data_IF_702092335997
#
_entry.id   IF_702092335997
#
_cell.length_a   1.000
_cell.length_b   1.000
_cell.length_c   1.000
_cell.angle_alpha   90.00
_cell.angle_beta   90.00
_cell.angle_gamma   90.00
#
_symmetry.space_group_name_H-M   'P 1'
#
loop_
_entity.id
_entity.type
_entity.pdbx_description
1 polymer ?
#
# COMPACT_ATOMS: atom_id res chain seq x y z
N UNK A 1 -11.31 4.59 -22.98
CA UNK A 1 -10.55 5.09 -22.40
C UNK A 1 -9.55 4.00 -22.21
N UNK A 2 -8.47 3.54 -22.48
CA UNK A 2 -7.41 2.52 -21.70
C UNK A 2 -6.49 3.15 -20.38
N UNK A 3 -5.98 2.45 -19.68
CA UNK A 3 -5.24 2.99 -18.73
C UNK A 3 -3.84 3.18 -19.31
N UNK A 4 -3.26 4.47 -19.10
CA UNK A 4 -1.93 4.74 -19.07
C UNK A 4 -0.67 3.88 -19.08
N UNK A 5 0.26 3.84 -19.32
CA UNK A 5 1.72 2.83 -19.07
C UNK A 5 1.73 4.00 -17.13
N UNK A 6 1.07 4.81 -16.74
CA UNK A 6 1.85 5.72 -15.52
C UNK A 6 0.81 4.87 -14.58
N UNK A 7 -0.25 4.67 -14.89
CA UNK A 7 -1.46 3.48 -14.24
C UNK A 7 -1.21 2.29 -13.90
N UNK A 8 -0.92 1.18 -15.74
CA UNK A 8 -0.44 0.29 -15.23
C UNK A 8 0.83 0.02 -14.38
N UNK A 9 1.97 1.11 -14.33
CA UNK A 9 2.84 0.73 -13.71
C UNK A 9 2.64 1.15 -11.85
N UNK A 10 1.44 1.67 -11.52
CA UNK A 10 1.27 1.95 -10.13
C UNK A 10 0.21 0.99 -9.75
N UNK A 11 -0.45 0.06 -11.07
CA UNK A 11 -1.72 -0.83 -10.24
C UNK A 11 -0.11 -2.29 -10.15
N UNK A 12 0.61 -2.23 -10.84
CA UNK A 12 1.80 -3.60 -10.47
C UNK A 12 2.35 -3.20 -9.22
N UNK A 13 2.39 -1.64 -8.45
CA UNK A 13 3.14 -1.65 -7.48
C UNK A 13 3.25 -2.36 -6.59
N UNK A 14 3.86 -3.19 -5.65
CA UNK A 14 4.00 -3.83 -4.50
C UNK A 14 2.77 -3.32 -3.51
N UNK A 15 1.83 -3.89 -2.71
CA UNK A 15 1.33 -3.68 -1.41
C UNK A 15 2.28 -3.08 -0.91
N UNK A 16 1.78 -1.98 -0.03
CA UNK A 16 2.68 -1.16 1.32
C UNK A 16 2.43 -2.01 2.38
N UNK A 17 3.31 -2.38 3.28
CA UNK A 17 3.53 -3.25 4.29
C UNK A 17 2.23 -2.68 5.33
N UNK A 18 2.62 -1.00 5.46
CA UNK A 18 1.69 -0.54 6.33
C UNK A 18 0.19 -0.39 6.41
N UNK A 19 -0.06 -0.77 5.46
CA UNK A 19 -1.50 -0.87 4.70
C UNK A 19 -2.38 -2.38 5.21
N UNK A 20 -1.54 -3.21 5.28
CA UNK A 20 -1.65 -4.45 5.75
C UNK A 20 -1.98 -4.75 7.14
N UNK A 21 -3.85 -5.24 7.35
CA UNK A 21 -3.71 -5.32 8.71
C UNK A 21 -4.31 -7.26 8.96
N UNK A 22 -3.33 -7.87 10.00
CA UNK A 22 -3.94 -8.58 10.76
C UNK A 22 -5.17 -9.25 10.82
N UNK A 23 -6.11 -10.39 10.31
CA UNK A 23 -7.38 -10.63 10.61
C UNK A 23 -7.64 -10.47 12.06
N UNK A 24 -9.17 -9.74 12.12
CA UNK A 24 -9.65 -9.93 13.53
C UNK A 24 -10.06 -11.71 14.10
N UNK A 25 -10.16 -11.68 15.08
CA UNK A 25 -10.15 -12.92 15.99
C UNK A 25 -11.24 -13.84 15.46
N UNK A 26 -10.86 -15.26 15.40
CA UNK A 26 -11.46 -15.90 14.78
C UNK A 26 -11.27 -16.14 12.82
N UNK A 27 -11.05 -14.61 12.50
CA UNK A 27 -10.79 -14.59 10.78
C UNK A 27 -9.31 -15.09 10.15
N UNK A 28 -9.86 -15.63 9.18
CA UNK A 28 -8.12 -16.15 8.65
C UNK A 28 -7.84 -15.01 7.32
N UNK A 29 -6.70 -14.73 7.51
CA UNK A 29 -5.79 -14.39 6.19
C UNK A 29 -6.28 -12.25 6.31
N UNK A 30 -4.48 -11.53 6.19
CA UNK A 30 -4.15 -10.51 6.31
C UNK A 30 -5.29 -9.90 5.36
N UNK A 31 -5.83 -8.60 5.29
CA UNK A 31 -6.43 -7.82 4.53
C UNK A 31 -5.90 -6.10 4.89
N UNK A 32 -6.73 -5.80 3.71
CA UNK A 32 -6.88 -4.17 3.78
C UNK A 32 -8.16 -3.63 3.83
N UNK A 33 -7.90 -2.29 4.82
CA UNK A 33 -9.29 -1.81 4.86
C UNK A 33 -10.09 -0.90 3.70
N UNK A 34 -11.73 -0.77 3.57
CA UNK A 34 -12.29 -0.30 2.68
C UNK A 34 -11.66 1.04 2.03
N UNK A 35 -11.17 1.72 3.10
CA UNK A 35 -11.13 3.63 3.35
C UNK A 35 -10.21 3.71 2.44
N UNK A 36 -8.16 2.50 2.28
CA UNK A 36 -7.64 2.40 1.80
C UNK A 36 -7.85 2.01 0.49
N UNK A 37 -8.64 1.18 0.05
CA UNK A 37 -8.56 0.72 -1.60
C UNK A 37 -9.91 1.81 -2.26
N UNK A 38 -10.21 2.79 -1.54
CA UNK A 38 -11.25 3.93 -2.54
C UNK A 38 -10.22 5.33 -2.48
N UNK A 39 -9.45 5.09 -1.44
CA UNK A 39 -8.10 6.26 -1.53
C UNK A 39 -7.09 5.43 -2.66
N UNK A 40 -7.05 4.53 -2.65
CA UNK A 40 -5.95 4.27 -4.11
C UNK A 40 -6.63 4.21 -5.38
N UNK A 41 -8.27 4.07 -5.43
CA UNK A 41 -8.51 4.12 -6.95
C UNK A 41 -8.77 5.74 -6.96
N UNK A 42 -8.81 6.39 -5.85
CA UNK A 42 -9.18 7.76 -6.64
C UNK A 42 -7.39 8.52 -6.80
N UNK A 43 -6.52 7.80 -6.36
CA UNK A 43 -5.16 8.23 -6.04
C UNK A 43 -4.68 7.71 -7.97
N UNK A 44 -5.26 6.47 -8.38
CA UNK A 44 -4.38 5.69 -9.40
C UNK A 44 -5.37 6.31 -10.50
N UNK A 45 -6.62 6.16 -10.70
CA UNK A 45 -7.82 6.41 -11.36
C UNK A 45 -8.40 8.24 -11.92
N UNK A 46 -7.70 8.68 -10.40
CA UNK A 46 -8.92 9.80 -10.22
C UNK A 46 -10.19 9.95 -10.03
N UNK A 47 -10.10 11.39 -9.09
CA UNK A 47 -11.82 11.35 -8.41
C UNK A 47 -12.95 11.01 -9.46
N UNK A 48 -13.03 11.22 -10.46
CA UNK A 48 -13.90 11.20 -11.66
C UNK A 48 -13.63 9.76 -13.00
N UNK A 49 -12.37 9.32 -12.38
CA UNK A 49 -11.72 8.27 -13.56
C UNK A 49 -12.76 7.09 -13.02
N UNK A 50 -13.43 6.74 -12.28
CA UNK A 50 -13.95 5.40 -11.82
C UNK A 50 -15.14 5.82 -11.52
N UNK A 51 -16.35 4.94 -11.51
CA UNK A 51 -17.27 4.57 -10.97
C UNK A 51 -17.94 2.88 -10.02
N UNK A 52 -18.68 3.23 -9.12
CA UNK A 52 -19.15 2.54 -8.20
C UNK A 52 -20.65 2.06 -8.66
N UNK A 53 -21.13 0.68 -8.70
CA UNK A 53 -22.39 0.55 -8.84
C UNK A 53 -22.42 -0.91 -7.75
N UNK A 54 -23.80 -0.69 -6.92
CA UNK A 54 -23.93 -1.99 -6.29
C UNK A 54 -25.38 -2.18 -7.22
N UNK A 55 -24.72 -3.59 -8.03
CA UNK A 55 -25.84 -4.20 -8.72
C UNK A 55 -26.66 -5.38 -8.18
N UNK A 56 -26.24 -5.93 -7.13
CA UNK A 56 -27.32 -6.81 -6.42
C UNK A 56 -26.89 -6.75 -5.00
N UNK A 57 -27.92 -6.68 -4.70
CA UNK A 57 -28.39 -6.94 -2.69
C UNK A 57 -29.59 -8.11 -2.13
N UNK A 58 -28.50 -8.81 -1.97
CA UNK A 58 -29.77 -9.83 -1.70
C UNK A 58 -29.28 -10.68 -0.09
N UNK A 59 -30.99 -10.64 0.57
CA UNK A 59 -30.97 -11.15 1.70
C UNK A 59 -30.65 -12.69 1.59
N UNK A 60 -29.66 -13.42 2.51
CA UNK A 60 -29.41 -14.68 2.18
C UNK A 60 -29.60 -15.79 3.49
N UNK A 61 -29.91 -15.21 4.31
CA UNK A 61 -30.62 -15.08 5.83
C UNK A 61 -31.19 -14.58 6.54
N UNK A 62 -32.08 -14.83 7.64
CA UNK A 62 -32.69 -13.94 8.67
C UNK A 62 -33.10 -15.17 9.92
N UNK A 63 -32.54 -14.89 10.83
CA UNK A 63 -32.62 -16.22 11.80
C UNK A 63 -32.69 -15.36 13.66
N UNK A 64 -33.84 -15.54 13.85
CA UNK A 64 -33.59 -15.47 15.58
C UNK A 64 -33.00 -16.76 16.38
N UNK A 65 -31.91 -16.71 17.07
CA UNK A 65 -31.19 -17.89 17.48
C UNK A 65 -31.27 -17.69 18.58
N UNK A 66 -31.78 -18.73 19.40
CA UNK A 66 -31.80 -18.68 21.01
C UNK A 66 -30.10 -19.95 21.34
N UNK A 67 -29.84 -19.19 22.25
CA UNK A 67 -28.12 -19.72 22.60
C UNK A 67 -27.85 -20.18 24.04
N UNK A 68 -27.36 -20.86 24.36
CA UNK A 68 -26.74 -21.32 25.39
C UNK A 68 -25.12 -20.35 26.34
N UNK A 69 -26.18 -19.35 26.84
CA UNK A 69 -25.15 -18.92 27.75
C UNK A 69 -24.18 -19.08 29.14
N UNK A 70 -23.32 -17.97 29.66
CA UNK A 70 -23.08 -18.36 30.85
C UNK A 70 -23.84 -18.19 32.08
N UNK A 71 -24.71 -17.46 31.94
CA UNK A 71 -26.01 -16.59 32.74
C UNK A 71 -27.36 -17.19 32.31
N UNK A 72 -27.34 -17.81 31.48
CA UNK A 72 -29.07 -18.53 30.56
C UNK A 72 -28.96 -18.01 29.63
N UNK A 73 -30.10 -18.89 29.11
CA UNK A 73 -30.00 -18.61 27.47
C UNK A 73 -30.73 -17.10 27.34
N UNK A 74 -30.06 -16.72 25.82
CA UNK A 74 -30.14 -15.60 25.00
C UNK A 74 -30.93 -16.09 23.74
N UNK A 75 -31.21 -14.88 22.91
CA UNK A 75 -31.57 -14.65 21.90
C UNK A 75 -30.99 -13.04 21.52
N UNK A 76 -30.64 -14.09 19.59
CA UNK A 76 -29.72 -12.53 19.58
C UNK A 76 -30.33 -13.03 17.69
N UNK A 77 -30.35 -11.96 16.79
CA UNK A 77 -30.82 -11.86 15.18
C UNK A 77 -29.38 -12.52 14.79
N UNK A 78 -29.40 -13.17 13.50
CA UNK A 78 -28.57 -13.24 12.55
C UNK A 78 -28.60 -13.28 11.30
N UNK A 79 -27.97 -12.41 10.56
CA UNK A 79 -29.09 -11.63 9.37
C UNK A 79 -27.10 -11.71 8.71
N UNK A 80 -27.76 -12.40 7.45
CA UNK A 80 -26.29 -12.39 6.38
C UNK A 80 -27.07 -11.99 5.08
N UNK A 81 -26.39 -10.85 4.23
CA UNK A 81 -26.33 -10.23 2.72
C UNK A 81 -25.46 -11.05 1.94
N UNK A 82 -25.67 -11.01 0.91
CA UNK A 82 -24.62 -11.02 -0.50
C UNK A 82 -24.88 -9.95 -1.08
N UNK A 83 -24.07 -9.23 -1.81
CA UNK A 83 -23.89 -8.38 -2.39
C UNK A 83 -23.16 -8.83 -3.76
N UNK A 84 -23.22 -7.80 -4.78
CA UNK A 84 -22.28 -7.34 -5.86
C UNK A 84 -22.44 -6.19 -6.71
N UNK A 85 -20.74 -6.16 -6.68
CA UNK A 85 -20.79 -4.47 -6.81
C UNK A 85 -19.56 -4.31 -8.15
N UNK A 86 -20.07 -3.76 -9.07
CA UNK A 86 -19.69 -3.32 -10.00
C UNK A 86 -18.45 -1.87 -10.15
N UNK A 87 -17.47 -2.43 -10.65
CA UNK A 87 -16.30 -1.05 -10.73
C UNK A 87 -16.22 -0.75 -11.98
N UNK A 88 -16.09 0.39 -12.61
CA UNK A 88 -15.52 0.84 -13.78
C UNK A 88 -14.75 2.16 -14.07
N UNK A 89 -13.22 1.58 -14.35
CA UNK A 89 -12.58 2.31 -14.44
C UNK A 89 -11.76 2.62 -15.82
N UNK A 90 -11.51 3.90 -16.72
CA UNK A 90 -11.36 4.20 -17.52
C UNK A 90 -11.78 3.13 -18.69
N UNK A 91 -13.18 2.57 -18.47
CA UNK A 91 -13.52 1.82 -19.47
C UNK A 91 -13.76 0.16 -18.87
N UNK A 92 -12.61 0.29 -18.31
CA UNK A 92 -12.66 -1.49 -17.43
C UNK A 92 -13.63 -1.44 -16.70
N UNK A 93 -14.57 -2.75 -16.64
CA UNK A 93 -15.33 -3.37 -15.83
C UNK A 93 -14.38 -4.34 -15.17
N UNK A 94 -14.60 -4.18 -13.79
CA UNK A 94 -14.80 -5.34 -12.74
C UNK A 94 -15.97 -5.50 -11.70
N UNK A 95 -16.37 -6.97 -11.55
CA UNK A 95 -17.59 -6.95 -10.33
C UNK A 95 -16.49 -7.60 -9.31
N UNK A 96 -17.16 -7.87 -8.30
CA UNK A 96 -17.29 -8.68 -7.06
C UNK A 96 -18.66 -8.80 -6.35
N UNK A 97 -18.38 -10.29 -5.65
CA UNK A 97 -18.97 -10.62 -5.12
C UNK A 97 -19.11 -10.61 -3.34
N UNK A 98 -19.40 -9.96 -1.99
CA UNK A 98 -18.85 -9.84 -0.91
C UNK A 98 -20.55 -10.53 -0.11
N UNK A 99 -19.77 -10.99 0.84
CA UNK A 99 -20.76 -11.73 2.11
C UNK A 99 -20.84 -10.62 3.57
N UNK A 100 -21.48 -10.47 3.78
CA UNK A 100 -21.57 -9.81 5.08
C UNK A 100 -22.56 -10.36 5.81
N UNK A 101 -22.44 -10.53 7.61
CA UNK A 101 -23.44 -10.90 8.42
C UNK A 101 -23.52 -10.10 9.68
N UNK A 102 -24.53 -9.45 10.05
CA UNK A 102 -24.53 -8.71 11.36
C UNK A 102 -25.41 -9.53 12.47
N UNK A 103 -25.28 -9.41 13.95
CA UNK A 103 -25.27 -9.92 14.82
C UNK A 103 -26.37 -8.38 15.72
N UNK A 104 -27.40 -9.06 16.46
CA UNK A 104 -27.85 -7.96 16.99
C UNK A 104 -28.91 -8.81 18.00
N UNK A 105 -28.97 -8.29 19.24
CA UNK A 105 -30.05 -8.42 19.80
C UNK A 105 -31.44 -8.16 19.59
N UNK A 106 -32.80 -8.75 20.06
CA UNK A 106 -33.97 -9.57 19.81
C UNK A 106 -34.85 -7.84 19.09
N UNK A 107 -34.19 -7.11 20.03
CA UNK A 107 -35.20 -6.01 19.58
C UNK A 107 -34.48 -4.68 18.49
N UNK A 108 -33.23 -4.96 18.46
CA UNK A 108 -32.74 -4.29 17.52
C UNK A 108 -32.44 -4.71 16.05
N UNK A 109 -33.31 -5.61 15.61
CA UNK A 109 -33.15 -6.13 14.09
C UNK A 109 -32.81 -5.53 12.79
N UNK A 110 -32.90 -4.43 13.10
CA UNK A 110 -32.35 -2.68 11.87
C UNK A 110 -30.37 -2.92 12.26
N UNK A 111 -30.17 -3.11 13.14
CA UNK A 111 -28.46 -3.39 13.94
C UNK A 111 -27.90 -3.97 12.92
N UNK A 112 -28.64 -5.48 12.96
CA UNK A 112 -28.18 -6.30 12.44
C UNK A 112 -28.40 -6.24 10.92
N UNK A 113 -29.71 -5.87 10.17
CA UNK A 113 -29.42 -5.61 8.85
C UNK A 113 -28.31 -5.00 8.31
N UNK A 114 -28.57 -3.75 9.49
CA UNK A 114 -27.52 -2.43 8.53
C UNK A 114 -25.86 -2.80 8.50
N UNK A 115 -25.40 -4.05 9.88
CA UNK A 115 -24.16 -4.40 9.70
C UNK A 115 -23.80 -5.41 8.49
N UNK A 116 -24.96 -5.81 8.36
CA UNK A 116 -24.62 -6.96 7.18
C UNK A 116 -24.62 -6.40 6.17
N UNK A 117 -25.41 -5.55 5.85
CA UNK A 117 -25.96 -4.67 4.22
C UNK A 117 -23.82 -3.92 3.96
N UNK A 118 -23.65 -3.33 5.12
CA UNK A 118 -22.43 -2.38 4.78
C UNK A 118 -21.19 -3.54 4.75
N UNK A 119 -21.03 -4.50 5.62
CA UNK A 119 -20.05 -5.54 5.13
C UNK A 119 -20.15 -5.86 4.02
N UNK A 120 -21.31 -6.62 3.35
CA UNK A 120 -21.74 -7.36 2.39
C UNK A 120 -21.20 -6.44 1.19
N UNK A 121 -21.62 -5.05 1.31
CA UNK A 121 -21.42 -4.41 -0.19
C UNK A 121 -20.00 -3.66 -0.08
N UNK A 122 -19.40 -3.53 1.16
CA UNK A 122 -17.91 -3.23 1.56
C UNK A 122 -16.69 -4.48 1.06
N UNK A 123 -16.65 -5.62 1.08
CA UNK A 123 -16.38 -7.30 1.06
C UNK A 123 -16.70 -7.08 -0.73
N UNK A 124 -17.98 -6.79 -1.46
CA UNK A 124 -18.01 -6.76 -2.85
C UNK A 124 -17.09 -6.13 -3.47
N UNK A 125 -17.06 -4.53 -3.16
CA UNK A 125 -15.98 -3.42 -3.37
C UNK A 125 -15.05 -4.01 -3.53
N UNK A 126 -14.07 -4.14 -2.33
CA UNK A 126 -12.80 -4.65 -2.62
C UNK A 126 -12.21 -6.01 -3.21
N UNK A 127 -13.24 -6.73 -3.08
CA UNK A 127 -13.13 -7.58 -4.44
C UNK A 127 -13.00 -7.43 -6.02
N UNK A 128 -14.23 -6.36 -6.35
CA UNK A 128 -14.17 -5.89 -7.42
C UNK A 128 -12.83 -4.87 -7.89
N UNK A 129 -12.09 -4.01 -6.70
CA UNK A 129 -10.59 -3.35 -6.65
C UNK A 129 -9.71 -4.32 -6.59
N UNK A 130 -10.00 -5.59 -6.40
CA UNK A 130 -8.63 -5.94 -5.98
C UNK A 130 -8.04 -6.69 -7.19
N UNK A 131 -9.05 -6.88 -8.20
CA UNK A 131 -8.94 -7.68 -9.82
C UNK A 131 -8.08 -6.23 -10.44
N UNK A 132 -7.88 -5.11 -10.25
CA UNK A 132 -6.90 -4.57 -10.88
C UNK A 132 -5.52 -4.39 -10.56
N UNK A 133 -5.31 -4.56 -9.12
CA UNK A 133 -3.66 -4.44 -8.98
C UNK A 133 -3.94 -4.81 -7.61
N UNK A 134 -1.89 -4.56 -7.32
CA UNK A 134 -1.66 -5.12 -5.78
C UNK A 134 -1.93 -3.83 -4.88
N UNK A 135 -1.99 -2.98 -4.90
CA UNK A 135 -2.17 -1.82 -4.25
C UNK A 135 -3.98 -2.04 -3.78
N UNK A 136 -4.72 -2.86 -4.16
CA UNK A 136 -6.01 -3.18 -4.07
C UNK A 136 -6.22 -4.41 -3.31
N UNK A 137 -4.69 -4.95 -2.53
CA UNK A 137 -5.22 -5.93 -1.80
C UNK A 137 -5.01 -7.52 -2.63
N UNK A 138 -4.59 -7.63 -3.96
CA UNK A 138 -4.31 -8.24 -4.83
C UNK A 138 -2.98 -9.33 -4.49
N UNK A 139 -1.91 -9.04 -3.78
CA UNK A 139 -1.08 -9.27 -3.44
C UNK A 139 -0.76 -10.25 -2.11
N UNK A 140 -2.20 -10.18 -1.76
CA UNK A 140 -2.73 -10.99 -0.32
C UNK A 140 -2.70 -12.30 -0.66
N UNK A 141 -3.57 -12.14 -1.98
CA UNK A 141 -3.82 -13.83 -2.33
C UNK A 141 -2.82 -14.61 -2.65
N UNK A 142 -1.38 -13.99 -3.05
CA UNK A 142 0.28 -14.66 -3.20
C UNK A 142 0.19 -15.49 -2.04
N UNK A 143 0.17 -16.88 -1.61
CA UNK A 143 0.96 -17.27 -0.40
C UNK A 143 2.39 -16.81 -0.24
N UNK A 144 3.11 -16.20 -0.86
CA UNK A 144 4.94 -15.51 -1.14
C UNK A 144 4.56 -14.32 -0.69
N UNK A 145 3.39 -13.83 -0.26
CA UNK A 145 3.10 -12.31 -0.44
C UNK A 145 4.65 -11.21 -1.42
N UNK A 146 5.39 -12.28 -1.97
CA UNK A 146 6.16 -11.89 -3.12
C UNK A 146 6.07 -10.44 -3.48
N UNK A 147 4.34 -9.76 -3.47
CA UNK A 147 4.29 -8.30 -4.12
C UNK A 147 3.81 -7.23 -2.73
N UNK A 148 4.13 -8.15 -1.66
CA UNK A 148 3.83 -6.85 -0.48
C UNK A 148 5.14 -6.26 -0.05
N UNK A 149 5.60 -5.10 -0.25
CA UNK A 149 6.89 -4.28 0.44
C UNK A 149 6.96 -4.58 1.75
N UNK A 150 7.81 -4.88 2.19
CA UNK A 150 8.64 -5.06 3.83
C UNK A 150 8.37 -3.61 4.20
N UNK A 151 8.45 -3.74 5.38
CA UNK A 151 8.62 -2.65 6.01
C UNK A 151 9.78 -1.68 6.39
N UNK A 152 10.36 -0.71 5.61
CA UNK A 152 11.85 -0.04 6.45
C UNK A 152 12.22 -0.53 7.62
N UNK A 153 13.14 -0.93 7.11
CA UNK A 153 14.60 -1.34 8.75
C UNK A 153 14.58 0.21 9.50
N UNK A 154 14.48 -0.03 11.11
CA UNK A 154 14.34 1.11 11.32
C UNK A 154 14.86 2.00 11.61
N UNK A 155 16.26 1.02 11.22
CA UNK A 155 17.87 1.84 10.84
C UNK A 155 18.16 2.19 10.20
N UNK A 156 17.32 2.05 9.09
CA UNK A 156 17.25 3.26 7.41
C UNK A 156 17.61 4.48 7.97
N UNK A 157 16.67 5.03 8.20
CA UNK A 157 16.59 6.73 8.50
C UNK A 157 17.74 6.90 9.29
N UNK A 158 18.87 6.34 10.28
CA UNK A 158 20.03 6.62 10.60
C UNK A 158 20.88 6.46 9.72
N UNK A 159 20.74 5.45 8.80
CA UNK A 159 21.94 5.22 7.51
C UNK A 159 22.10 6.26 6.53
N UNK A 160 20.35 6.80 6.00
CA UNK A 160 20.31 8.07 5.16
C UNK A 160 21.07 8.79 6.06
N UNK A 161 20.68 9.43 7.09
CA UNK A 161 21.20 10.76 8.10
C UNK A 161 23.07 10.75 8.02
N UNK A 162 23.34 9.56 8.09
CA UNK A 162 24.64 9.44 7.75
C UNK A 162 25.52 9.66 6.39
N UNK A 163 24.71 9.50 5.78
CA UNK A 163 24.63 9.65 4.05
C UNK A 163 24.79 10.51 4.06
N UNK A 164 23.83 11.79 4.32
CA UNK A 164 23.85 13.14 4.24
C UNK A 164 24.88 14.04 5.22
N UNK A 165 25.07 13.86 5.96
CA UNK A 165 26.38 14.09 7.19
C UNK A 165 27.31 13.84 6.89
N UNK A 166 27.98 13.26 5.71
CA UNK A 166 29.67 12.57 5.13
C UNK A 166 29.55 13.97 3.93
N UNK A 167 30.97 14.60 4.73
CA UNK A 167 31.94 15.81 4.01
C UNK A 167 32.89 15.55 3.14
N UNK A 168 32.89 13.85 3.28
CA UNK A 168 34.34 13.59 2.09
C UNK A 168 33.70 12.48 1.50
N UNK A 169 34.63 11.90 -0.03
CA UNK A 169 34.01 10.60 -0.32
C UNK A 169 34.25 9.57 0.19
N UNK A 170 35.14 9.57 1.22
CA UNK A 170 35.62 8.59 1.32
C UNK A 170 35.06 8.33 2.84
N UNK A 171 34.42 9.60 3.89
CA UNK A 171 33.39 9.42 4.49
C UNK A 171 31.92 8.78 4.19
N UNK A 172 32.00 9.36 3.43
CA UNK A 172 30.61 8.52 2.55
C UNK A 172 30.68 7.47 1.91
N UNK A 173 31.21 6.71 1.37
CA UNK A 173 32.04 5.33 1.45
C UNK A 173 31.65 4.58 2.32
N UNK A 174 32.40 4.99 3.48
CA UNK A 174 32.66 4.53 4.45
C UNK A 174 30.90 4.29 5.52
N UNK A 175 30.32 4.89 5.02
CA UNK A 175 29.10 5.52 6.06
C UNK A 175 27.88 4.47 4.89
N UNK A 176 28.20 4.28 3.75
CA UNK A 176 27.59 3.38 3.08
C UNK A 176 27.44 1.96 3.30
N UNK A 177 29.20 1.70 3.43
CA UNK A 177 29.53 0.55 3.18
C UNK A 177 28.66 -0.29 4.43
N UNK A 178 28.70 0.39 5.73
CA UNK A 178 28.34 0.03 7.08
C UNK A 178 26.95 -0.13 7.01
N UNK A 179 25.66 1.13 6.43
CA UNK A 179 24.21 1.10 5.79
C UNK A 179 23.72 -0.33 5.14
N UNK A 180 24.95 -0.19 3.64
CA UNK A 180 24.54 -1.54 2.97
C UNK A 180 24.75 -2.91 3.38
N UNK A 181 25.51 -2.91 4.72
CA UNK A 181 25.93 -4.61 5.18
C UNK A 181 24.80 -4.54 6.00
N UNK A 182 24.54 -3.88 7.28
CA UNK A 182 22.85 -3.50 7.98
C UNK A 182 21.89 -3.94 7.44
N UNK A 183 21.54 -3.16 6.43
CA UNK A 183 20.23 -3.33 6.12
C UNK A 183 19.95 -4.76 5.39
N UNK A 184 18.69 -4.96 5.44
CA UNK A 184 18.57 -6.70 5.18
C UNK A 184 17.34 -6.70 4.05
N UNK A 185 16.60 -5.64 3.54
CA UNK A 185 15.71 -5.51 2.65
C UNK A 185 16.54 -4.85 1.27
N UNK A 186 15.90 -5.26 0.16
CA UNK A 186 16.29 -4.96 -1.04
C UNK A 186 15.87 -3.26 -1.37
N UNK A 187 14.48 -2.96 -0.83
CA UNK A 187 13.89 -1.86 -1.18
C UNK A 187 14.53 -0.95 -0.29
N UNK A 188 15.05 -1.16 0.72
CA UNK A 188 16.26 -0.41 1.91
C UNK A 188 17.31 -0.16 1.02
N UNK A 189 17.95 -1.23 0.81
CA UNK A 189 19.53 -1.07 -0.37
C UNK A 189 19.26 0.12 -0.98
N UNK A 190 18.36 -0.27 -1.86
CA UNK A 190 18.33 0.45 -2.77
C UNK A 190 18.23 2.18 -2.97
N UNK A 191 17.29 2.64 -1.38
CA UNK A 191 17.13 3.85 -1.28
C UNK A 191 17.97 4.28 -0.62
N UNK A 192 18.87 3.65 0.04
CA UNK A 192 20.09 4.01 1.20
C UNK A 192 21.02 4.03 -0.23
N UNK A 193 21.50 3.51 -1.69
CA UNK A 193 22.14 3.84 -2.89
C UNK A 193 21.64 4.66 -3.58
N UNK A 194 20.58 5.09 -3.55
CA UNK A 194 20.16 6.58 -4.39
C UNK A 194 20.40 7.71 -3.77
N UNK A 195 20.13 7.66 -2.25
CA UNK A 195 21.25 8.82 -1.58
C UNK A 195 22.63 8.99 -1.68
N UNK A 196 22.80 7.64 -1.56
CA UNK A 196 24.53 7.49 -1.67
C UNK A 196 25.02 8.31 -3.33
N UNK A 197 24.24 8.06 -4.07
CA UNK A 197 24.74 8.29 -5.55
C UNK A 197 24.32 9.82 -5.24
N UNK A 198 23.05 10.39 -5.02
CA UNK A 198 22.78 11.89 -4.93
C UNK A 198 24.16 12.61 -4.38
N UNK A 199 24.35 11.97 -2.55
CA UNK A 199 25.27 13.07 -2.38
C UNK A 199 26.80 12.69 -2.90
N UNK A 200 27.16 11.74 -3.68
CA UNK A 200 28.04 11.48 -4.07
C UNK A 200 28.46 12.57 -4.92
N UNK A 201 27.46 13.05 -6.11
CA UNK A 201 27.17 14.07 -7.01
C UNK A 201 27.87 15.23 -6.81
N UNK A 202 27.02 15.44 -5.29
CA UNK A 202 27.29 16.60 -4.40
C UNK A 202 28.83 17.06 -3.48
N UNK A 203 29.39 15.70 -3.53
CA UNK A 203 30.63 15.80 -3.05
C UNK A 203 32.24 15.98 -4.49
N UNK A 204 31.59 15.76 -5.26
CA UNK A 204 32.20 15.60 -6.30
C UNK A 204 32.89 16.76 -6.98
N UNK A 205 33.61 17.67 -6.99
CA UNK A 205 34.37 19.28 -7.68
C UNK A 205 33.74 18.89 -9.17
N UNK A 206 33.13 20.38 -9.41
CA UNK A 206 32.93 20.40 -11.19
C UNK A 206 34.40 20.05 -11.89
N UNK A 207 34.72 19.21 -12.90
CA UNK A 207 35.65 19.74 -13.91
C UNK A 207 36.09 21.19 -13.97
N UNK A 208 37.34 21.60 -13.40
CA UNK A 208 37.84 22.98 -14.03
C UNK A 208 37.91 23.35 -15.19
N UNK A 209 36.95 23.85 -15.32
CA UNK A 209 36.38 24.57 -16.82
C UNK A 209 38.41 24.49 -17.87
N UNK A 210 38.28 24.23 -19.26
CA UNK A 210 39.57 24.69 -19.83
C UNK A 210 40.15 25.88 -19.57
N UNK A 211 39.31 26.92 -19.02
CA UNK A 211 39.64 28.71 -19.16
C UNK A 211 40.27 28.61 -17.78
N UNK A 212 40.15 27.67 -15.99
CA UNK A 212 40.87 27.65 -15.25
C UNK A 212 41.91 27.21 -15.07
N UNK A 213 42.12 26.44 -16.16
CA UNK A 213 43.34 25.32 -16.39
C UNK A 213 44.51 26.01 -17.08
N UNK A 214 44.10 27.01 -17.88
CA UNK A 214 44.68 28.33 -18.74
C UNK A 214 45.65 29.41 -17.44
N UNK A 215 44.49 29.58 -17.03
CA UNK A 215 44.60 30.49 -16.00
C UNK A 215 45.71 30.36 -15.04
N UNK A 216 45.45 29.04 -14.17
CA UNK A 216 46.79 28.33 -13.29
C UNK A 216 48.15 28.46 -14.34
N UNK A 217 48.37 27.97 -15.57
CA UNK A 217 49.58 27.97 -16.39
C UNK A 217 50.07 29.71 -16.69
N UNK A 218 49.15 30.71 -16.54
CA UNK A 218 49.57 32.10 -17.07
C UNK A 218 50.24 32.32 -15.65
N UNK A 219 49.42 32.29 -14.71
CA UNK A 219 50.22 32.64 -12.97
C UNK A 219 51.52 32.02 -12.81
N UNK A 220 51.55 30.20 -13.44
CA UNK A 220 53.15 29.79 -12.98
C UNK A 220 54.38 30.19 -13.87
N UNK A 221 53.89 31.18 -14.96
CA UNK A 221 54.82 31.43 -15.91
C UNK A 221 55.39 33.54 -15.29
N UNK A 222 54.46 34.13 -14.79
CA UNK A 222 54.57 35.57 -14.21
C UNK A 222 55.71 35.72 -12.69
N UNK A 223 55.73 34.60 -12.54
CA UNK A 223 56.84 34.31 -11.12
C UNK A 223 58.19 33.62 -11.38
N UNK A 224 58.56 34.44 -12.74
CA UNK A 224 60.33 34.23 -13.00
C UNK A 224 60.78 35.12 -13.28
#
# INVERSE_FOLDING_TARGET
>A
MTFTDVMKAELAKPLDRKNVKPPAPGKYGDYVEGWHVIAEANRIFGFDGWTRETVLMLESNRELLTLVGRDGDYQQWRVGYVAKVKITAHGVTREGTGFGTGISKPEALGEAIESAVKEAETDAMKRALMTFGNPFGLALYDKSHANVAELPDPALSMHLTAIDKAETLDGLQLVFGVGWKALRNVGDKATLKSRYELRKVALTPEPKTLGEHLDNLHQQETVQ
#
